data_IF_582338818020
#
_entry.id   IF_582338818020
#
_cell.length_a   1.000
_cell.length_b   1.000
_cell.length_c   1.000
_cell.angle_alpha   90.00
_cell.angle_beta   90.00
_cell.angle_gamma   90.00
#
_symmetry.space_group_name_H-M   'P 1'
#
loop_
_entity.id
_entity.type
_entity.pdbx_description
1 polymer ?
#
# COMPACT_ATOMS: atom_id res chain seq x y z
N UNK A 1 -22.20 16.56 -19.08
CA UNK A 1 -20.31 15.47 -18.73
C UNK A 1 -19.60 16.19 -17.58
N UNK A 2 -19.45 15.09 -16.97
CA UNK A 2 -18.12 16.00 -15.94
C UNK A 2 -17.08 15.71 -16.39
N UNK A 3 -15.82 16.89 -15.70
CA UNK A 3 -14.39 16.97 -15.92
C UNK A 3 -13.98 16.21 -14.91
N UNK A 4 -12.86 15.38 -14.83
CA UNK A 4 -12.71 14.66 -13.44
C UNK A 4 -11.15 14.68 -13.21
N UNK A 5 -10.86 15.74 -12.84
CA UNK A 5 -9.36 15.83 -12.91
C UNK A 5 -8.77 14.73 -11.85
N UNK A 6 -8.05 13.74 -12.48
CA UNK A 6 -7.53 12.99 -11.47
C UNK A 6 -6.23 12.41 -11.28
N UNK A 7 -5.43 11.27 -11.01
CA UNK A 7 -3.69 10.65 -11.34
C UNK A 7 -3.92 10.03 -12.44
N UNK A 8 -2.92 9.70 -13.04
CA UNK A 8 -2.50 8.85 -14.12
C UNK A 8 -3.16 7.23 -13.22
N UNK A 9 -2.35 7.12 -12.22
CA UNK A 9 -2.31 5.78 -11.20
C UNK A 9 -3.70 6.20 -10.29
N UNK A 10 -4.65 5.24 -10.89
CA UNK A 10 -6.38 5.48 -10.10
C UNK A 10 -6.72 3.97 -10.43
N UNK A 11 -7.79 3.97 -9.68
CA UNK A 11 -9.25 3.01 -9.77
C UNK A 11 -10.20 3.13 -10.64
N UNK A 12 -10.10 2.68 -11.77
CA UNK A 12 -10.66 2.38 -12.30
C UNK A 12 -12.71 2.61 -12.58
N UNK A 13 -12.77 2.15 -10.98
CA UNK A 13 -14.34 2.16 -10.73
C UNK A 13 -14.85 2.99 -10.63
N UNK A 14 -14.63 4.92 -10.56
CA UNK A 14 -15.37 5.80 -9.89
C UNK A 14 -15.80 6.18 -11.89
N UNK A 15 -15.17 5.37 -13.05
CA UNK A 15 -15.22 6.29 -14.18
C UNK A 15 -16.10 5.15 -14.85
N UNK A 16 -16.21 3.80 -14.07
CA UNK A 16 -17.30 2.63 -14.64
C UNK A 16 -18.40 2.58 -14.06
N UNK A 17 -18.55 3.07 -13.10
CA UNK A 17 -19.94 3.57 -12.16
C UNK A 17 -20.36 4.30 -12.48
N UNK A 18 -19.82 5.64 -13.32
CA UNK A 18 -20.46 6.73 -13.84
C UNK A 18 -20.84 6.69 -15.47
N UNK A 19 -20.24 5.94 -16.26
CA UNK A 19 -20.86 5.51 -17.36
C UNK A 19 -22.02 4.41 -17.20
N UNK A 20 -21.77 3.38 -16.56
CA UNK A 20 -23.14 2.69 -16.28
C UNK A 20 -24.37 3.70 -15.86
N UNK A 21 -24.10 4.61 -15.17
CA UNK A 21 -25.04 5.20 -14.45
C UNK A 21 -25.50 6.73 -15.61
N UNK A 22 -25.09 6.03 -17.11
CA UNK A 22 -25.25 7.13 -18.47
C UNK A 22 -24.23 8.38 -18.06
N UNK A 23 -23.63 8.60 -17.16
CA UNK A 23 -22.95 10.03 -17.23
C UNK A 23 -21.55 10.18 -17.78
N UNK A 24 -21.34 10.85 -18.71
CA UNK A 24 -20.16 10.77 -19.65
C UNK A 24 -18.83 11.95 -18.75
N UNK A 25 -18.07 11.32 -18.68
CA UNK A 25 -17.16 11.65 -17.22
C UNK A 25 -15.40 11.75 -18.86
N UNK A 26 -15.22 13.00 -18.98
CA UNK A 26 -13.97 13.49 -19.28
C UNK A 26 -12.93 13.51 -18.43
N UNK A 27 -12.14 12.40 -18.22
CA UNK A 27 -10.79 12.08 -17.34
C UNK A 27 -9.61 13.24 -17.82
N UNK A 28 -9.32 14.01 -16.93
CA UNK A 28 -7.59 14.46 -16.78
C UNK A 28 -6.71 14.59 -15.96
N UNK A 29 -5.80 13.75 -16.62
CA UNK A 29 -4.52 13.35 -15.72
C UNK A 29 -3.78 14.51 -15.10
N UNK A 30 -3.87 14.63 -13.89
CA UNK A 30 -3.14 16.27 -13.61
C UNK A 30 -1.59 15.88 -12.46
N UNK A 31 -1.31 14.10 -11.98
CA UNK A 31 -0.46 14.18 -11.63
C UNK A 31 -0.20 12.59 -11.32
N UNK A 32 1.51 12.38 -11.14
CA UNK A 32 1.64 10.86 -11.52
C UNK A 32 2.11 10.54 -10.03
N UNK A 33 1.89 9.24 -9.65
CA UNK A 33 2.29 8.15 -8.51
C UNK A 33 3.37 7.59 -9.14
N UNK A 34 4.47 8.13 -9.20
CA UNK A 34 5.77 7.11 -9.46
C UNK A 34 6.62 6.28 -8.39
N UNK A 35 7.05 5.12 -8.80
CA UNK A 35 8.07 4.29 -7.64
C UNK A 35 9.04 4.61 -7.62
N UNK A 36 9.73 4.92 -6.47
CA UNK A 36 11.08 5.24 -6.07
C UNK A 36 11.91 3.59 -5.93
N UNK A 37 13.08 3.61 -6.44
CA UNK A 37 13.45 2.43 -6.63
C UNK A 37 14.90 2.86 -5.71
N UNK A 38 15.22 2.94 -4.12
CA UNK A 38 16.09 2.76 -3.45
C UNK A 38 17.21 2.08 -3.38
N UNK A 39 18.52 1.81 -3.91
CA UNK A 39 19.12 0.87 -3.21
C UNK A 39 19.38 0.68 -1.85
N UNK A 40 19.65 -0.81 -1.82
CA UNK A 40 19.76 -1.42 -0.61
C UNK A 40 20.23 -0.40 0.94
N UNK A 41 21.58 -0.12 0.25
CA UNK A 41 22.36 0.67 0.95
C UNK A 41 21.84 2.19 1.55
N UNK A 42 20.65 2.76 0.65
CA UNK A 42 19.90 3.86 1.32
C UNK A 42 19.13 3.48 2.87
N UNK A 43 19.00 2.27 2.02
CA UNK A 43 17.42 1.62 3.32
C UNK A 43 18.24 1.10 4.38
N UNK A 44 18.89 0.50 4.53
CA UNK A 44 19.99 -0.48 5.30
C UNK A 44 20.64 1.47 6.17
N UNK A 45 21.07 2.38 5.39
CA UNK A 45 21.59 3.41 6.58
C UNK A 45 20.61 4.17 7.04
N UNK A 46 19.31 4.35 6.02
CA UNK A 46 17.85 5.09 6.70
C UNK A 46 17.41 3.89 8.33
N UNK A 47 17.14 2.85 8.25
CA UNK A 47 17.08 2.15 9.10
C UNK A 47 17.92 1.79 9.87
N UNK A 48 19.25 2.70 9.83
CA UNK A 48 20.50 2.02 10.67
C UNK A 48 20.82 0.55 11.27
N UNK A 49 20.18 -0.69 10.13
CA UNK A 49 20.34 -1.72 9.97
C UNK A 49 19.48 -2.36 11.14
N UNK A 50 18.26 -1.52 11.64
CA UNK A 50 17.50 -1.68 12.57
C UNK A 50 16.35 -2.28 12.32
N UNK A 51 15.53 -4.05 12.80
CA UNK A 51 14.48 -4.80 12.04
C UNK A 51 13.26 -3.98 11.85
N UNK A 52 12.80 -3.81 11.29
CA UNK A 52 11.22 -2.99 11.22
C UNK A 52 10.44 -3.97 12.11
N UNK A 53 10.00 -3.63 12.77
CA UNK A 53 8.47 -4.50 13.86
C UNK A 53 7.16 -4.29 12.74
N UNK A 54 7.04 -3.13 12.50
CA UNK A 54 5.50 -2.59 11.73
C UNK A 54 5.49 -1.62 10.60
N UNK A 55 4.47 -2.10 9.54
CA UNK A 55 4.80 -1.40 8.07
C UNK A 55 3.13 -1.37 7.83
N UNK A 56 2.56 -0.19 7.76
CA UNK A 56 1.16 0.49 7.54
C UNK A 56 1.02 0.72 6.21
N UNK A 57 0.08 0.31 5.68
CA UNK A 57 -0.29 0.19 4.13
C UNK A 57 -1.53 0.88 3.68
N UNK A 58 -1.16 1.63 3.05
CA UNK A 58 -2.63 2.73 2.40
C UNK A 58 -2.83 2.55 1.10
N UNK A 59 -2.64 1.64 0.39
CA UNK A 59 -2.75 1.42 -1.31
C UNK A 59 -2.63 0.40 -1.79
N UNK A 60 -3.04 -0.63 -2.75
CA UNK A 60 -2.24 -1.86 -3.03
C UNK A 60 -0.79 -1.74 -3.73
N UNK A 61 -0.78 -0.18 -4.28
CA UNK A 61 0.28 -0.65 -5.63
C UNK A 61 1.84 -0.10 -4.02
N UNK A 62 1.44 0.41 -3.12
CA UNK A 62 2.32 0.74 -1.53
C UNK A 62 2.64 -1.05 -1.12
N UNK A 63 1.83 -1.51 -1.27
CA UNK A 63 1.73 -2.79 -0.72
C UNK A 63 2.73 -3.86 -1.36
N UNK A 64 2.36 -3.95 -2.93
CA UNK A 64 3.17 -4.39 -3.94
C UNK A 64 4.60 -4.10 -4.18
N UNK A 65 4.95 -2.41 -3.97
CA UNK A 65 6.25 -2.09 -4.05
C UNK A 65 7.09 -2.93 -2.22
N UNK A 66 6.62 -2.31 -1.34
CA UNK A 66 7.01 -2.98 0.24
C UNK A 66 7.13 -5.13 0.07
N UNK A 67 6.24 -5.35 -0.91
CA UNK A 67 6.72 -6.81 -1.07
C UNK A 67 8.23 -6.69 -1.48
N UNK A 68 7.83 -6.15 -2.76
CA UNK A 68 8.96 -6.13 -3.11
C UNK A 68 10.28 -5.88 -2.60
N UNK A 69 10.48 -4.88 -1.84
CA UNK A 69 11.68 -4.06 -1.20
C UNK A 69 12.35 -5.11 -0.06
N UNK A 70 10.82 -5.97 0.56
CA UNK A 70 11.38 -6.61 2.07
C UNK A 70 12.11 -8.27 1.16
N UNK A 71 11.54 -8.60 -0.09
CA UNK A 71 11.89 -9.96 -0.34
C UNK A 71 13.04 -9.81 -1.11
N UNK A 72 14.32 -8.07 -0.77
CA UNK A 72 15.25 -8.17 -1.34
C UNK A 72 16.55 -9.17 -0.30
N UNK A 73 16.91 -9.83 -0.88
CA UNK A 73 17.84 -10.45 -0.07
C UNK A 73 18.81 -9.91 1.23
N UNK A 74 19.46 -8.41 0.91
CA UNK A 74 20.25 -7.50 1.62
C UNK A 74 19.38 -6.99 2.61
N UNK A 75 17.91 -7.26 2.43
CA UNK A 75 16.77 -6.45 2.84
C UNK A 75 15.40 -7.77 4.11
N UNK A 76 15.89 -8.71 3.54
CA UNK A 76 15.33 -9.44 4.17
C UNK A 76 15.27 -10.17 5.92
N UNK A 77 16.58 -9.70 6.30
CA UNK A 77 16.68 -9.91 8.08
C UNK A 77 16.30 -8.98 8.40
N UNK A 78 15.94 -7.62 8.08
CA UNK A 78 15.29 -6.63 8.51
C UNK A 78 13.79 -6.53 8.71
N UNK A 79 13.27 -7.19 7.49
CA UNK A 79 11.96 -7.64 7.68
C UNK A 79 11.16 -8.55 8.12
N UNK A 80 12.26 -9.86 8.43
CA UNK A 80 12.06 -11.40 8.67
C UNK A 80 10.97 -11.19 9.38
N UNK A 81 10.95 -10.19 10.75
CA UNK A 81 9.61 -10.22 11.89
C UNK A 81 8.43 -9.24 11.49
N UNK A 82 8.63 -8.72 9.99
CA UNK A 82 7.70 -7.78 10.34
C UNK A 82 6.39 -7.68 10.40
N UNK A 83 5.46 -7.09 11.02
CA UNK A 83 4.31 -7.37 11.03
C UNK A 83 3.57 -6.46 9.99
N UNK A 84 2.84 -6.44 8.74
CA UNK A 84 2.32 -5.72 7.69
C UNK A 84 0.96 -5.34 8.49
N UNK A 85 0.37 -4.20 8.22
CA UNK A 85 -1.34 -3.33 9.04
C UNK A 85 -1.78 -2.81 7.34
N UNK A 86 -2.43 -3.63 6.88
CA UNK A 86 -3.16 -2.77 5.43
C UNK A 86 -4.52 -2.26 6.11
N UNK A 87 -4.68 -1.32 5.26
CA UNK A 87 -6.15 -0.55 5.45
C UNK A 87 -7.24 -1.53 5.09
N UNK A 88 -7.00 -2.03 3.86
CA UNK A 88 -8.22 -2.84 3.80
C UNK A 88 -7.88 -4.19 3.42
N UNK A 89 -8.72 -5.41 2.83
CA UNK A 89 -9.03 -6.38 2.38
C UNK A 89 -8.22 -6.49 0.98
N UNK A 90 -8.29 -5.04 -0.07
CA UNK A 90 -7.64 -5.55 -0.93
C UNK A 90 -6.19 -4.79 -1.31
N UNK A 91 -5.87 -4.40 -0.05
CA UNK A 91 -4.70 -3.70 0.44
C UNK A 91 -3.93 -5.33 0.55
N UNK A 92 -4.59 -6.22 1.20
CA UNK A 92 -4.00 -6.88 1.92
C UNK A 92 -3.59 -8.14 0.98
N UNK A 93 -4.26 -8.25 -0.19
CA UNK A 93 -4.70 -8.98 -1.38
C UNK A 93 -3.92 -9.04 -1.57
N UNK A 94 -3.00 -7.88 -1.68
CA UNK A 94 -1.64 -7.40 -2.58
C UNK A 94 -0.19 -8.04 -2.31
N UNK A 95 -0.76 -8.23 -0.63
CA UNK A 95 0.76 -8.90 -0.07
C UNK A 95 0.46 -10.68 -0.47
N UNK A 96 1.18 -10.84 -1.55
CA UNK A 96 1.13 -12.06 -1.94
C UNK A 96 1.71 -13.35 -1.08
N UNK A 97 3.01 -13.11 -1.12
CA UNK A 97 3.60 -13.86 0.04
C UNK A 97 4.25 -13.26 1.12
N UNK A 98 3.60 -12.78 1.88
CA UNK A 98 3.82 -12.32 3.37
C UNK A 98 2.61 -13.30 3.94
N UNK A 99 2.98 -14.08 5.18
CA UNK A 99 2.80 -14.76 5.96
C UNK A 99 1.45 -14.25 7.05
N UNK A 100 0.70 -15.17 6.67
CA UNK A 100 -0.76 -14.94 7.37
C UNK A 100 -0.80 -14.24 8.49
N UNK A 101 -0.31 -14.97 9.27
CA UNK A 101 0.28 -14.37 10.87
C UNK A 101 0.79 -13.49 11.14
N UNK A 102 1.79 -12.58 10.19
CA UNK A 102 2.67 -11.42 10.10
C UNK A 102 1.39 -10.13 9.23
N UNK A 103 0.29 -10.96 8.77
CA UNK A 103 -0.11 -9.63 8.26
C UNK A 103 -2.05 -9.32 9.04
N UNK A 104 -2.02 -8.31 9.29
CA UNK A 104 -3.22 -7.31 9.62
C UNK A 104 -4.16 -6.66 9.20
N UNK A 105 -5.10 -6.55 9.56
CA UNK A 105 -6.00 -5.91 8.66
C UNK A 105 -6.89 -5.23 9.14
N UNK A 106 -7.15 -3.74 8.64
CA UNK A 106 -8.26 -3.02 9.73
C UNK A 106 -9.58 -3.15 9.45
N UNK A 107 -10.39 -3.37 10.59
CA UNK A 107 -11.89 -3.62 10.22
C UNK A 107 -13.15 -2.73 9.67
N UNK A 108 -12.14 -1.41 9.37
CA UNK A 108 -12.61 -0.35 8.12
C UNK A 108 -11.54 0.22 7.20
N UNK A 109 -12.04 0.72 6.16
CA UNK A 109 -10.81 1.34 5.60
C UNK A 109 -10.64 2.96 6.27
N UNK A 110 -10.41 2.67 7.39
CA UNK A 110 -10.19 4.67 7.99
C UNK A 110 -8.51 4.11 8.88
N UNK A 111 -7.53 4.86 8.72
CA UNK A 111 -6.31 5.42 8.98
C UNK A 111 -6.95 5.48 11.03
N UNK A 112 -7.63 5.91 11.35
CA UNK A 112 -8.10 5.75 12.88
C UNK A 112 -8.19 4.31 13.31
N UNK A 113 -8.61 2.94 12.39
CA UNK A 113 -8.99 1.72 12.63
C UNK A 113 -7.53 1.19 12.09
N UNK A 114 -6.36 1.49 11.56
CA UNK A 114 -5.69 0.75 11.29
C UNK A 114 -4.47 1.48 12.39
N UNK A 115 -4.57 2.41 12.66
CA UNK A 115 -3.30 2.77 13.96
C UNK A 115 -4.14 1.53 15.29
N UNK A 116 -5.30 2.20 15.24
CA UNK A 116 -6.22 1.21 16.49
C UNK A 116 -5.70 -0.29 16.39
N UNK A 117 -5.58 -0.98 15.28
CA UNK A 117 -5.33 -1.87 14.99
C UNK A 117 -3.54 -2.18 15.27
N UNK A 118 -3.03 -1.25 15.10
CA UNK A 118 -1.19 -1.46 15.56
C UNK A 118 -1.32 -1.37 17.23
N UNK A 119 -2.24 -0.62 17.59
CA UNK A 119 -1.79 -0.39 19.17
C UNK A 119 -2.20 -1.26 19.79
N UNK A 120 -3.30 -2.20 19.71
CA UNK A 120 -3.83 -3.61 20.14
C UNK A 120 -3.33 -4.97 19.34
N UNK A 121 -2.05 -4.55 18.76
CA UNK A 121 -1.46 -5.95 18.17
C UNK A 121 -0.69 -5.52 19.36
N UNK A 122 -0.36 -7.62 19.39
CA UNK A 122 0.93 -8.00 20.22
C UNK A 122 2.55 -7.72 19.90
#
# INVERSE_FOLDING_TARGET
TIVYLCGRVRFSGFEQRLQSAGVQVRTVEIYDTVALDYPDEAVLARLSGRPVEAVLLYSAKAATAMQALAGRPALAELFRKTCFFALSGRIAAALETVASEQLRVAPEPSEEALLELLRTSP
#
